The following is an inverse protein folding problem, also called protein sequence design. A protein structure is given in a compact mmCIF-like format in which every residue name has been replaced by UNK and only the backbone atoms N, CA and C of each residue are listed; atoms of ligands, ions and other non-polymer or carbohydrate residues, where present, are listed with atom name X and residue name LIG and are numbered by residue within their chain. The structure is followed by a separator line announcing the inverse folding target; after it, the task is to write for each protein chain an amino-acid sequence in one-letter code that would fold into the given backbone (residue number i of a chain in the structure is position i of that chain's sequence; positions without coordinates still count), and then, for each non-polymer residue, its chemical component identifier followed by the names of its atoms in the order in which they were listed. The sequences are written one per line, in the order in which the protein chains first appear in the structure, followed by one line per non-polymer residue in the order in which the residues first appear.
data_IF_298182929762
#
_entry.id   IF_298182929762
#
_cell.length_a   1.000
_cell.length_b   1.000
_cell.length_c   1.000
_cell.angle_alpha   90.00
_cell.angle_beta   90.00
_cell.angle_gamma   90.00
#
_symmetry.space_group_name_H-M   'P 1'
#
loop_
_entity.id
_entity.type
_entity.pdbx_description
1 polymer ?
#
# COMPACT_ATOMS: atom_id res chain seq x y z
N UNK A 1 15.15 -5.25 -18.09
CA UNK A 1 14.00 -5.65 -16.93
C UNK A 1 13.70 -3.85 -16.42
N UNK A 2 12.08 -3.88 -16.53
CA UNK A 2 11.20 -2.71 -16.29
C UNK A 2 11.56 -2.85 -14.72
N UNK A 3 11.62 -3.76 -13.75
CA UNK A 3 11.58 -3.81 -12.48
C UNK A 3 12.64 -3.74 -11.82
N UNK A 4 13.02 -2.89 -10.58
CA UNK A 4 14.34 -2.68 -10.05
C UNK A 4 14.48 -3.76 -9.31
N UNK A 5 15.98 -4.61 -9.65
CA UNK A 5 16.61 -5.70 -8.55
C UNK A 5 15.92 -5.89 -6.93
N UNK A 6 15.80 -4.91 -6.31
CA UNK A 6 15.11 -4.67 -4.99
C UNK A 6 13.59 -4.75 -5.29
N UNK A 7 12.90 -5.14 -6.19
CA UNK A 7 11.10 -5.10 -6.31
C UNK A 7 10.93 -6.78 -5.64
N UNK A 8 11.88 -7.77 -6.16
CA UNK A 8 11.41 -9.14 -5.48
C UNK A 8 11.46 -9.77 -4.09
N UNK A 9 12.50 -8.14 -3.69
CA UNK A 9 12.83 -9.08 -1.76
C UNK A 9 11.81 -7.26 -1.07
N UNK A 10 11.34 -6.81 -1.71
CA UNK A 10 10.69 -5.71 -1.04
C UNK A 10 9.06 -6.28 -0.29
N UNK A 11 9.04 -6.39 1.05
CA UNK A 11 8.10 -6.39 1.76
C UNK A 11 6.87 -6.35 1.27
N UNK A 12 6.59 -5.07 0.68
CA UNK A 12 5.74 -4.80 -0.44
C UNK A 12 5.47 -4.58 -1.68
N UNK A 13 6.09 -5.72 -2.80
CA UNK A 13 5.94 -5.91 -3.90
C UNK A 13 5.43 -5.31 -5.05
N UNK A 14 5.81 -4.68 -5.79
CA UNK A 14 4.47 -3.97 -6.78
C UNK A 14 3.96 -5.05 -7.53
N UNK A 15 4.81 -6.16 -7.53
CA UNK A 15 3.83 -7.31 -8.25
C UNK A 15 4.04 -8.69 -7.41
N UNK A 16 3.07 -9.29 -7.07
CA UNK A 16 3.32 -10.47 -5.99
C UNK A 16 4.86 -11.34 -6.66
N UNK A 17 4.96 -11.88 -5.65
CA UNK A 17 6.54 -12.53 -6.37
C UNK A 17 6.31 -14.04 -6.03
N UNK A 18 6.56 -13.73 -4.13
CA UNK A 18 6.63 -15.99 -4.11
C UNK A 18 5.23 -16.47 -3.73
N UNK A 19 4.44 -15.29 -2.88
CA UNK A 19 2.92 -15.40 -2.57
C UNK A 19 1.88 -14.55 -3.20
N UNK A 20 1.11 -14.29 -2.66
CA UNK A 20 -0.10 -13.58 -2.93
C UNK A 20 -0.90 -13.53 -1.77
N UNK A 21 -0.86 -12.42 -0.81
CA UNK A 21 -0.42 -12.46 0.33
C UNK A 21 -2.09 -11.40 0.62
N UNK A 22 -3.08 -10.74 0.07
CA UNK A 22 -4.15 -10.51 -0.19
C UNK A 22 -5.27 -10.46 -1.04
N UNK A 23 -6.15 -9.98 -1.02
CA UNK A 23 -7.59 -10.31 -1.95
C UNK A 23 -7.04 -9.18 -2.75
N UNK A 24 -6.93 -8.85 -4.31
CA UNK A 24 -6.53 -7.75 -4.94
C UNK A 24 -4.90 -7.47 -5.58
N UNK A 25 -4.33 -8.19 -4.81
CA UNK A 25 -3.20 -7.97 -4.95
C UNK A 25 -2.13 -8.26 -6.26
N UNK A 26 -2.02 -6.93 -6.87
CA UNK A 26 -1.38 -6.96 -8.29
C UNK A 26 -0.64 -8.22 -9.03
N UNK A 27 -0.81 -8.98 -10.08
CA UNK A 27 0.08 -10.31 -10.32
C UNK A 27 1.23 -9.37 -11.96
N UNK A 28 0.26 -8.65 -12.27
CA UNK A 28 0.57 -8.04 -13.51
C UNK A 28 -0.26 -7.37 -14.06
N UNK A 29 0.20 -6.13 -15.15
CA UNK A 29 -0.29 -5.21 -15.66
C UNK A 29 -0.40 -4.99 -17.50
N UNK A 30 -1.48 -4.41 -17.91
CA UNK A 30 -1.39 -4.59 -19.29
C UNK A 30 -1.50 -3.45 -19.88
N UNK A 31 -0.53 -2.87 -21.09
CA UNK A 31 -0.98 -1.59 -21.57
C UNK A 31 -1.17 -2.41 -23.24
N UNK A 32 -2.96 -1.51 -23.38
CA UNK A 32 -3.02 -1.80 -24.85
C UNK A 32 -3.79 -0.49 -25.98
N UNK A 33 -3.95 0.26 -26.73
CA UNK A 33 -4.15 1.33 -27.70
C UNK A 33 -5.48 1.59 -27.62
N UNK A 34 -6.26 0.93 -26.56
CA UNK A 34 -7.47 1.12 -26.53
C UNK A 34 -7.89 0.26 -25.16
N UNK A 35 -8.57 0.61 -24.53
CA UNK A 35 -9.63 0.11 -23.44
C UNK A 35 -9.99 -1.27 -23.64
N UNK A 36 -10.60 -1.12 -24.41
CA UNK A 36 -11.63 -2.39 -24.76
C UNK A 36 -10.35 -3.74 -24.82
N UNK A 37 -9.52 -3.01 -25.71
CA UNK A 37 -8.24 -3.89 -25.86
C UNK A 37 -7.12 -4.16 -24.57
N UNK A 38 -7.29 -3.45 -23.69
CA UNK A 38 -6.26 -3.42 -22.40
C UNK A 38 -7.74 -4.71 -21.34
N UNK A 39 -8.80 -4.46 -21.41
CA UNK A 39 -9.74 -5.43 -20.59
C UNK A 39 -9.98 -6.70 -21.52
N UNK A 40 -9.09 -6.61 -22.91
CA UNK A 40 -9.91 -7.93 -23.08
C UNK A 40 -8.42 -8.77 -22.75
N UNK A 41 -7.28 -8.37 -22.88
CA UNK A 41 -6.17 -8.83 -22.73
C UNK A 41 -5.72 -9.01 -21.41
N UNK A 42 -6.14 -8.25 -20.32
CA UNK A 42 -5.53 -8.65 -18.96
C UNK A 42 -7.02 -9.96 -18.27
N UNK A 43 -8.29 -9.87 -19.05
CA UNK A 43 -9.14 -10.99 -18.89
C UNK A 43 -7.93 -12.40 -19.49
N UNK A 44 -7.47 -12.45 -20.36
CA UNK A 44 -6.95 -13.23 -20.99
C UNK A 44 -5.62 -13.89 -20.34
N UNK A 45 -5.13 -13.15 -19.19
CA UNK A 45 -4.03 -13.61 -17.87
C UNK A 45 -4.21 -14.54 -17.37
N UNK A 46 -3.65 -15.62 -17.21
CA UNK A 46 -3.65 -16.87 -16.14
C UNK A 46 -2.68 -16.56 -15.30
N UNK A 47 -3.04 -17.04 -13.86
CA UNK A 47 -1.91 -17.71 -13.48
C UNK A 47 -2.07 -18.92 -12.17
N UNK A 48 -1.80 -19.60 -12.35
CA UNK A 48 -1.36 -21.07 -11.67
C UNK A 48 -1.26 -20.70 -9.98
N UNK A 49 -1.69 -20.93 -8.76
CA UNK A 49 -1.71 -20.17 -7.82
C UNK A 49 -1.80 -21.52 -6.67
N UNK A 50 -1.17 -21.90 -6.01
CA UNK A 50 -1.25 -22.90 -5.01
C UNK A 50 -2.10 -22.51 -3.74
N UNK A 51 -2.89 -22.49 -2.97
CA UNK A 51 -4.15 -22.08 -1.87
C UNK A 51 -3.05 -22.45 -0.99
N UNK A 52 -3.22 -21.34 -0.04
CA UNK A 52 -2.57 -21.22 1.16
C UNK A 52 -3.52 -20.68 2.15
N UNK A 53 -3.51 -21.47 3.71
CA UNK A 53 -4.23 -20.52 5.00
C UNK A 53 -4.37 -19.64 4.76
N UNK A 54 -5.36 -18.74 4.85
CA UNK A 54 -5.61 -17.46 4.99
C UNK A 54 -6.11 -17.08 6.67
N UNK A 55 -5.62 -15.65 6.50
CA UNK A 55 -5.72 -15.37 8.01
C UNK A 55 -6.94 -14.17 7.65
N UNK A 56 -7.94 -14.25 8.09
CA UNK A 56 -9.04 -12.91 7.95
C UNK A 56 -9.37 -12.14 8.81
N UNK A 57 -8.78 -12.76 10.06
CA UNK A 57 -9.29 -12.27 11.76
C UNK A 57 -8.04 -12.04 12.38
N UNK A 58 -8.02 -10.85 13.34
CA UNK A 58 -7.02 -10.98 14.35
C UNK A 58 -7.27 -11.59 15.46
N UNK A 59 -8.32 -12.09 15.85
CA UNK A 59 -8.72 -12.88 16.75
C UNK A 59 -7.92 -14.36 16.73
N UNK A 60 -8.48 -15.03 15.40
CA UNK A 60 -7.40 -16.03 15.13
C UNK A 60 -6.02 -16.25 15.44
N UNK A 61 -5.46 -15.27 14.90
CA UNK A 61 -3.92 -14.81 15.18
C UNK A 61 -3.51 -14.82 16.53
N UNK A 62 -4.49 -13.99 17.51
CA UNK A 62 -4.55 -13.72 18.53
C UNK A 62 -6.10 -14.05 19.37
N UNK A 63 -5.87 -15.18 20.28
CA UNK A 63 -7.64 -15.64 20.69
C UNK A 63 -7.37 -14.91 21.74
N UNK A 64 -6.43 -14.46 22.61
CA UNK A 64 -6.11 -13.47 23.57
C UNK A 64 -5.67 -11.98 23.62
N UNK A 65 -5.82 -11.05 23.76
CA UNK A 65 -5.54 -9.64 23.04
C UNK A 65 -3.61 -9.77 23.42
N UNK A 66 -3.14 -9.71 22.33
CA UNK A 66 -1.54 -9.73 22.69
C UNK A 66 -1.37 -8.90 23.77
N UNK A 67 -0.76 -9.27 24.85
CA UNK A 67 -0.24 -8.17 25.88
C UNK A 67 1.24 -7.57 25.26
N UNK A 68 1.93 -7.27 26.65
CA UNK A 68 3.56 -6.48 25.98
C UNK A 68 4.27 -7.67 25.53
N UNK A 69 3.91 -8.64 25.68
CA UNK A 69 4.89 -10.36 25.27
C UNK A 69 4.93 -10.56 23.92
N UNK A 70 3.60 -9.78 23.31
CA UNK A 70 3.74 -9.90 21.29
C UNK A 70 4.86 -9.46 20.84
N UNK A 71 5.64 -8.61 20.95
CA UNK A 71 7.23 -8.18 20.26
C UNK A 71 7.44 -8.78 19.44
N UNK A 72 7.69 -10.72 20.20
CA UNK A 72 8.24 -11.64 19.07
C UNK A 72 7.74 -12.19 18.34
N UNK A 73 5.97 -12.07 17.91
CA UNK A 73 5.59 -12.64 17.16
C UNK A 73 5.85 -11.86 15.40
N UNK A 74 5.85 -13.06 14.73
CA UNK A 74 5.96 -13.03 13.07
C UNK A 74 4.73 -11.82 12.84
N UNK A 75 3.73 -12.23 13.21
CA UNK A 75 2.51 -11.65 13.27
C UNK A 75 2.55 -10.07 13.45
N UNK A 76 2.85 -9.84 14.18
CA UNK A 76 3.07 -8.28 14.79
C UNK A 76 4.19 -7.45 14.00
N UNK A 77 3.39 -6.75 13.14
CA UNK A 77 4.42 -5.61 12.62
C UNK A 77 4.90 -4.54 12.87
N UNK A 78 4.58 -3.91 13.91
CA UNK A 78 5.16 -2.94 15.30
C UNK A 78 4.20 -2.68 16.37
N UNK A 79 5.27 -2.60 17.59
CA UNK A 79 4.83 -2.75 18.88
C UNK A 79 5.26 -1.47 19.54
N UNK A 80 4.63 -0.97 20.08
CA UNK A 80 4.73 0.73 20.82
C UNK A 80 4.56 0.50 22.52
N UNK A 81 5.34 0.42 23.39
CA UNK A 81 4.80 0.65 24.96
C UNK A 81 5.95 1.87 25.52
N UNK A 82 4.59 2.45 25.84
CA UNK A 82 5.24 3.95 26.87
C UNK A 82 4.07 4.20 28.03
N UNK A 83 5.40 4.42 29.28
CA UNK A 83 4.80 4.54 30.49
C UNK A 83 5.34 5.89 30.90
N UNK A 84 4.67 6.07 31.44
CA UNK A 84 4.25 7.91 32.36
C UNK A 84 4.22 7.91 33.37
N UNK A 85 5.08 8.24 34.61
CA UNK A 85 4.48 7.97 35.97
C UNK A 85 4.64 6.51 36.41
N UNK A 86 3.67 6.44 37.61
CA UNK A 86 3.51 4.84 38.22
C UNK A 86 2.20 5.10 37.94
N UNK A 87 1.91 4.28 37.40
CA UNK A 87 0.20 3.53 36.82
C UNK A 87 0.21 2.85 37.62
N UNK A 88 1.22 2.24 38.18
CA UNK A 88 0.22 0.90 39.43
C UNK A 88 -0.08 1.75 40.85
N UNK A 89 0.58 2.49 41.16
CA UNK A 89 0.20 3.60 42.16
C UNK A 89 -1.37 4.22 42.00
N UNK A 90 -0.88 4.97 40.38
CA UNK A 90 -2.16 5.32 40.00
C UNK A 90 -4.17 4.52 40.19
N UNK A 91 -3.79 3.37 39.50
CA UNK A 91 -4.62 2.49 39.71
C UNK A 91 -4.61 2.20 41.51
N UNK A 92 -3.65 1.97 42.12
CA UNK A 92 -3.94 1.79 43.72
C UNK A 92 -4.54 2.51 44.54
N UNK A 93 -4.88 4.08 44.42
CA UNK A 93 -5.31 5.23 44.38
C UNK A 93 -6.76 5.61 44.11
N UNK A 94 -7.07 5.15 42.80
CA UNK A 94 -8.02 5.74 42.27
C UNK A 94 -9.91 4.98 42.94
N UNK A 95 -10.30 6.43 42.91
CA UNK A 95 -11.57 5.82 43.50
C UNK A 95 -12.76 5.11 42.93
N UNK A 96 -12.32 5.10 41.75
CA UNK A 96 -13.12 4.40 40.45
C UNK A 96 -12.11 4.26 39.29
N UNK A 97 -12.14 2.68 38.65
CA UNK A 97 -11.94 1.95 38.06
C UNK A 97 -12.69 1.87 36.97
N UNK A 98 -11.96 2.25 35.55
CA UNK A 98 -12.70 1.43 34.30
C UNK A 98 -12.70 0.66 33.67
N UNK A 99 -12.54 -0.71 33.01
CA UNK A 99 -12.17 -1.67 32.09
C UNK A 99 -12.76 -1.62 30.86
N UNK A 100 -12.52 -1.58 29.90
CA UNK A 100 -13.85 -1.67 28.64
C UNK A 100 -12.65 -2.06 27.51
N UNK A 101 -13.38 -2.85 26.57
CA UNK A 101 -12.49 -3.45 24.99
C UNK A 101 -13.32 -2.83 24.11
N UNK A 102 -13.05 -1.81 23.21
CA UNK A 102 -13.82 -1.08 22.10
C UNK A 102 -13.10 -1.67 20.89
N UNK A 103 -13.87 -1.82 19.94
CA UNK A 103 -13.56 -1.82 18.92
C UNK A 103 -14.32 -1.58 17.58
N UNK A 104 -13.55 -0.89 16.60
CA UNK A 104 -13.86 -0.41 15.25
C UNK A 104 -13.76 -1.01 14.57
N UNK A 105 -14.62 -1.30 13.14
CA UNK A 105 -14.40 -1.61 11.66
C UNK A 105 -13.82 -0.89 11.17
N UNK A 106 -13.22 -1.88 9.71
CA UNK A 106 -12.52 -1.39 8.65
C UNK A 106 -13.27 -0.11 8.16
N UNK A 107 -13.04 1.20 7.63
CA UNK A 107 -13.20 2.00 6.89
C UNK A 107 -12.92 2.28 5.96
N UNK A 108 -12.97 2.87 5.05
CA UNK A 108 -12.66 3.01 3.68
C UNK A 108 -13.07 4.56 3.39
N UNK A 109 -12.10 5.22 2.70
CA UNK A 109 -12.39 6.47 2.83
C UNK A 109 -13.43 7.36 1.84
N UNK A 110 -13.81 6.33 1.02
CA UNK A 110 -14.72 7.04 0.00
C UNK A 110 -14.90 7.96 -0.92
N UNK A 111 -13.41 8.33 -1.34
CA UNK A 111 -13.42 9.92 -2.19
C UNK A 111 -14.56 9.44 -3.41
N UNK A 112 -15.23 10.81 -3.80
CA UNK A 112 -15.97 10.59 -4.82
C UNK A 112 -15.10 10.50 -6.49
N UNK A 113 -14.23 11.10 -6.38
CA UNK A 113 -13.10 10.72 -7.44
C UNK A 113 -12.42 9.61 -7.23
N UNK A 114 -12.37 8.31 -7.93
CA UNK A 114 -11.77 7.37 -7.93
C UNK A 114 -10.36 7.68 -7.93
N UNK A 115 -9.46 6.42 -7.78
CA UNK A 115 -7.66 7.23 -8.53
C UNK A 115 -7.43 6.92 -10.09
N UNK A 116 -6.56 8.18 -10.44
CA UNK A 116 -6.53 7.80 -11.92
C UNK A 116 -4.93 9.15 -11.78
N UNK A 117 -4.15 8.38 -12.71
CA UNK A 117 -2.91 9.19 -13.51
C UNK A 117 -2.42 8.70 -14.74
N UNK A 118 -2.18 9.61 -15.25
CA UNK A 118 -1.32 9.60 -16.62
C UNK A 118 -0.23 9.70 -16.13
N UNK A 119 0.84 8.69 -17.13
CA UNK A 119 2.04 8.65 -17.46
C UNK A 119 2.55 9.07 -18.36
N UNK A 120 3.86 9.29 -18.45
CA UNK A 120 4.73 9.91 -19.69
C UNK A 120 6.18 9.99 -19.42
N UNK A 121 6.64 9.07 -20.30
CA UNK A 121 8.52 8.92 -20.32
C UNK A 121 9.08 9.09 -21.12
N UNK A 122 9.68 10.09 -21.35
CA UNK A 122 10.94 10.31 -22.31
C UNK A 122 11.89 10.31 -22.41
N UNK A 123 12.90 9.28 -22.86
CA UNK A 123 14.16 9.25 -22.32
C UNK A 123 14.56 8.56 -20.94
N UNK A 124 15.15 9.25 -20.23
CA UNK A 124 15.07 9.45 -18.59
C UNK A 124 14.13 10.47 -17.97
N UNK A 125 13.43 10.98 -18.19
CA UNK A 125 12.85 11.86 -17.63
C UNK A 125 11.01 11.01 -17.34
N UNK A 126 10.51 10.95 -16.20
CA UNK A 126 9.24 10.11 -15.96
C UNK A 126 8.23 11.12 -15.08
N UNK A 127 7.15 11.23 -15.88
CA UNK A 127 6.30 12.41 -15.59
C UNK A 127 5.06 11.76 -15.01
N UNK A 128 4.20 11.99 -13.81
CA UNK A 128 3.15 11.27 -13.77
C UNK A 128 2.28 12.23 -13.46
N UNK A 129 1.11 12.89 -13.96
CA UNK A 129 -0.04 13.47 -13.48
C UNK A 129 -1.12 13.10 -12.86
N UNK A 130 -1.30 12.66 -11.25
CA UNK A 130 -1.69 12.15 -10.32
C UNK A 130 -2.96 13.16 -9.67
N UNK A 131 -4.32 12.40 -9.20
CA UNK A 131 -5.11 12.82 -8.03
C UNK A 131 -4.00 12.46 -6.61
N UNK A 132 -3.46 13.20 -6.02
CA UNK A 132 -2.45 13.28 -4.89
C UNK A 132 -2.45 14.44 -3.72
N UNK A 133 -2.67 13.81 -2.59
CA UNK A 133 -2.70 14.66 -1.54
C UNK A 133 -0.98 15.23 -1.11
N UNK A 134 0.16 13.94 -1.41
CA UNK A 134 1.31 14.67 -1.56
C UNK A 134 2.44 14.32 -2.39
N UNK A 135 2.33 15.75 -3.36
CA UNK A 135 2.91 15.10 -4.47
C UNK A 135 4.67 15.20 -4.53
N UNK A 136 4.82 15.48 -2.70
CA UNK A 136 6.84 15.61 -2.64
C UNK A 136 7.38 13.93 -2.66
N UNK A 137 6.15 13.75 -1.56
CA UNK A 137 6.39 12.72 -0.93
C UNK A 137 5.75 11.37 -2.03
N UNK A 138 5.10 11.06 -2.57
CA UNK A 138 4.79 10.74 -3.43
C UNK A 138 5.59 10.52 -4.96
N UNK A 139 6.13 11.51 -5.00
CA UNK A 139 7.77 11.58 -5.80
C UNK A 139 9.07 10.57 -5.04
N UNK A 140 9.00 11.13 -4.29
CA UNK A 140 10.01 10.41 -2.72
C UNK A 140 9.77 8.95 -3.19
N UNK A 141 8.66 8.15 -3.19
CA UNK A 141 8.19 7.42 -2.80
C UNK A 141 8.56 6.21 -3.84
N UNK A 142 7.75 7.13 -5.11
CA UNK A 142 8.02 6.09 -6.68
C UNK A 142 9.38 6.26 -7.08
N UNK A 143 10.31 7.33 -6.49
CA UNK A 143 11.93 7.08 -6.63
C UNK A 143 12.38 5.34 -6.25
N UNK A 144 11.92 5.49 -4.79
CA UNK A 144 12.66 4.50 -3.95
C UNK A 144 11.80 3.38 -4.69
N UNK A 145 10.39 3.10 -5.10
CA UNK A 145 9.50 2.11 -5.87
C UNK A 145 10.59 1.51 -6.65
N UNK A 146 10.68 2.42 -8.00
CA UNK A 146 10.99 2.01 -9.11
C UNK A 146 13.02 2.57 -9.53
N UNK A 147 13.42 2.26 -8.25
CA UNK A 147 14.79 2.47 -8.07
C UNK A 147 15.61 3.70 -9.06
N UNK A 148 14.86 5.18 -9.43
CA UNK A 148 15.66 5.97 -10.01
C UNK A 148 15.78 7.03 -8.73
N UNK A 149 16.61 7.76 -9.67
CA UNK A 149 16.73 9.16 -8.87
C UNK A 149 15.46 10.08 -8.83
N UNK A 150 15.63 11.21 -7.80
CA UNK A 150 14.59 12.22 -7.71
C UNK A 150 14.79 12.96 -8.86
N UNK A 151 15.33 13.32 -9.39
CA UNK A 151 15.47 14.38 -10.08
C UNK A 151 14.76 13.63 -11.60
N UNK A 152 14.73 12.74 -11.52
CA UNK A 152 14.47 11.68 -13.07
C UNK A 152 12.81 11.88 -13.06
N UNK A 153 12.07 12.19 -11.85
CA UNK A 153 10.70 12.72 -11.60
C UNK A 153 10.36 13.44 -11.57
N UNK A 154 8.70 13.57 -11.74
CA UNK A 154 8.59 14.92 -11.68
C UNK A 154 6.80 14.54 -11.46
N UNK A 155 6.17 14.84 -10.22
CA UNK A 155 5.08 14.78 -9.78
C UNK A 155 4.07 15.89 -10.37
N UNK A 156 3.24 15.74 -11.10
CA UNK A 156 2.03 16.52 -11.34
C UNK A 156 0.88 16.54 -10.40
N UNK A 157 0.71 17.33 -9.46
CA UNK A 157 -0.68 16.60 -9.04
C UNK A 157 -1.67 17.52 -9.54
N UNK A 158 -3.03 17.34 -9.63
CA UNK A 158 -4.14 17.24 -10.05
C UNK A 158 -4.83 18.28 -9.53
N UNK A 159 -6.56 18.63 -9.79
CA UNK A 159 -7.18 18.73 -8.69
C UNK A 159 -7.55 17.82 -8.10
N UNK A 160 -7.93 17.77 -6.89
CA UNK A 160 -8.18 16.24 -6.17
C UNK A 160 -9.76 16.15 -5.73
N UNK A 161 -10.46 15.07 -5.76
CA UNK A 161 -11.45 15.04 -5.66
C UNK A 161 -12.47 14.00 -4.61
N UNK A 162 -11.33 14.64 -3.27
CA UNK A 162 -11.36 13.83 -2.09
C UNK A 162 -10.50 13.04 -1.84
N UNK A 163 -9.52 12.91 -0.39
CA UNK A 163 -8.63 11.96 -0.47
C UNK A 163 -9.07 11.48 0.73
N UNK A 164 -8.84 12.10 1.88
CA UNK A 164 -9.13 11.62 3.32
C UNK A 164 -8.30 10.69 3.74
N UNK A 165 -6.96 10.95 3.32
CA UNK A 165 -5.76 10.06 3.54
C UNK A 165 -5.47 8.75 2.36
N UNK A 166 -6.18 8.48 1.89
CA UNK A 166 -6.29 7.50 0.52
C UNK A 166 -5.52 7.89 -0.25
N UNK A 167 -5.28 9.37 -0.60
CA UNK A 167 -4.34 9.57 -2.15
C UNK A 167 -3.01 10.06 -0.89
N UNK A 168 -2.55 10.28 -0.10
CA UNK A 168 -1.60 10.03 0.46
C UNK A 168 0.08 9.41 0.06
N UNK A 169 -0.52 8.23 -0.91
CA UNK A 169 1.17 7.21 -1.07
C UNK A 169 0.29 7.17 -2.76
N UNK A 170 1.35 6.85 -3.21
CA UNK A 170 1.46 6.38 -5.06
C UNK A 170 0.51 4.54 -5.06
N UNK A 171 -0.35 4.73 -5.37
CA UNK A 171 -1.15 3.48 -5.77
C UNK A 171 -1.50 3.22 -7.52
N UNK A 172 -1.68 3.63 -7.85
CA UNK A 172 -1.64 3.17 -9.41
C UNK A 172 -0.15 3.96 -10.50
N UNK A 173 0.11 4.85 -9.75
CA UNK A 173 1.33 5.29 -10.65
C UNK A 173 2.56 4.62 -11.20
N UNK A 174 3.31 3.54 -9.99
CA UNK A 174 4.19 3.14 -10.56
C UNK A 174 4.10 2.19 -11.34
N UNK A 175 3.04 1.98 -11.62
CA UNK A 175 2.32 0.54 -12.89
C UNK A 175 2.37 1.32 -14.05
N UNK A 176 1.48 2.67 -14.39
CA UNK A 176 1.49 3.51 -15.23
C UNK A 176 2.90 4.08 -15.33
N UNK A 177 4.02 4.35 -14.68
CA UNK A 177 4.96 4.51 -15.57
C UNK A 177 5.73 3.56 -15.94
N UNK A 178 5.89 2.47 -15.30
CA UNK A 178 6.29 0.83 -15.71
C UNK A 178 5.68 0.73 -17.12
N UNK A 179 4.66 1.00 -17.25
CA UNK A 179 3.78 0.58 -18.56
C UNK A 179 4.17 1.30 -19.65
N UNK A 180 4.19 2.87 -19.41
CA UNK A 180 4.71 3.85 -20.01
C UNK A 180 5.97 3.86 -20.45
N UNK A 181 6.77 3.63 -19.69
CA UNK A 181 8.51 3.12 -19.85
C UNK A 181 8.34 1.94 -21.14
N UNK A 182 7.95 1.24 -21.20
CA UNK A 182 7.64 -0.21 -21.52
C UNK A 182 6.96 -0.60 -23.05
N UNK A 183 5.54 0.65 -23.37
CA UNK A 183 5.66 1.07 -24.35
C UNK A 183 5.78 2.15 -25.27
N UNK A 184 6.51 2.59 -24.63
CA UNK A 184 7.50 3.85 -25.82
C UNK A 184 6.52 5.07 -25.42
#
# INVERSE_FOLDING_TARGET
RLLPPAHRDAERPLFASASIDYEFQPIAAVAAPTRARALAAVAAVRATVDPAPVVADLESIFPEWPGSDAAGSPSVAAHVHAVRGDVEAAFGEADRVVREIYRTSSVHQVALEPHACLARVDGDRWTVRTSTQSPFGTREDLATMLGLPESALVVEGTWVGGGFGGKGAPLLEPYALLLAKASG
#
